data_IF_080902529608
#
_entry.id   IF_080902529608
#
_cell.length_a   1.000
_cell.length_b   1.000
_cell.length_c   1.000
_cell.angle_alpha   90.00
_cell.angle_beta   90.00
_cell.angle_gamma   90.00
#
_symmetry.space_group_name_H-M   'P 1'
#
loop_
_entity.id
_entity.type
_entity.pdbx_description
1 polymer ?
#
# COMPACT_ATOMS: atom_id res chain seq x y z
N UNK A 1 1.38 -15.37 36.56
CA UNK A 1 0.77 -15.06 34.74
C UNK A 1 1.68 -15.46 33.52
N UNK A 2 1.35 -16.56 32.85
CA UNK A 2 2.12 -16.61 32.15
C UNK A 2 2.04 -15.98 30.79
N UNK A 3 3.09 -15.47 30.28
CA UNK A 3 2.92 -14.06 29.30
C UNK A 3 2.65 -14.94 28.07
N UNK A 4 1.57 -14.55 27.57
CA UNK A 4 0.64 -15.41 25.78
C UNK A 4 2.17 -14.84 25.15
N UNK A 5 2.26 -16.29 24.27
CA UNK A 5 3.46 -16.12 23.51
C UNK A 5 3.40 -14.86 21.90
N UNK A 6 4.33 -14.39 21.47
CA UNK A 6 4.13 -13.87 20.41
C UNK A 6 4.27 -14.78 19.28
N UNK A 7 2.90 -14.02 18.11
CA UNK A 7 2.90 -15.14 16.85
C UNK A 7 3.19 -13.68 15.74
N UNK A 8 3.80 -13.79 14.79
CA UNK A 8 4.20 -12.97 13.61
C UNK A 8 3.51 -13.84 12.54
N UNK A 9 2.74 -13.16 12.03
CA UNK A 9 1.83 -13.31 10.79
C UNK A 9 2.10 -12.21 9.55
N UNK A 10 2.72 -13.10 8.90
CA UNK A 10 2.90 -12.45 7.05
C UNK A 10 2.49 -12.62 6.30
N UNK A 11 1.56 -11.55 5.78
CA UNK A 11 0.54 -11.71 4.74
C UNK A 11 1.27 -10.96 3.64
N UNK A 12 1.38 -11.53 2.53
CA UNK A 12 2.03 -11.25 1.12
C UNK A 12 0.97 -11.00 0.37
N UNK A 13 1.26 -10.21 -0.68
CA UNK A 13 1.14 -9.00 -1.69
C UNK A 13 -0.37 -9.40 -2.35
N UNK A 14 -0.11 -11.03 -2.67
CA UNK A 14 -1.40 -11.78 -3.28
C UNK A 14 -2.72 -11.67 -2.25
N UNK A 15 -2.36 -11.81 -0.77
CA UNK A 15 -3.38 -12.33 0.77
C UNK A 15 -4.03 -10.54 0.76
N UNK A 16 -3.04 -9.34 0.50
CA UNK A 16 -3.75 -8.11 0.43
C UNK A 16 -4.18 -7.28 -0.97
N UNK A 17 -4.11 -8.35 -1.63
CA UNK A 17 -4.23 -7.52 -3.26
C UNK A 17 -6.24 -7.02 -3.49
N UNK A 18 -7.02 -7.47 -2.81
CA UNK A 18 -8.32 -6.74 -2.38
C UNK A 18 -8.97 -6.88 -1.27
N UNK A 19 -9.76 -5.47 -1.48
CA UNK A 19 -11.03 -5.80 -0.06
C UNK A 19 -11.26 -7.32 0.11
N UNK A 20 -11.45 -7.86 -0.36
CA UNK A 20 -11.63 -9.51 0.11
C UNK A 20 -11.03 -9.98 0.64
N UNK A 21 -9.54 -10.09 0.02
CA UNK A 21 -8.05 -10.60 0.26
C UNK A 21 -8.24 -10.34 2.12
N UNK A 22 -8.54 -8.68 1.79
CA UNK A 22 -7.96 -7.96 3.56
C UNK A 22 -8.94 -8.75 4.34
N UNK A 23 -10.10 -8.82 3.97
CA UNK A 23 -11.01 -9.65 5.48
C UNK A 23 -10.99 -10.90 5.02
N UNK A 24 -10.38 -11.47 4.72
CA UNK A 24 -9.64 -13.24 4.83
C UNK A 24 -8.58 -12.80 5.79
N UNK A 25 -7.64 -11.84 5.36
CA UNK A 25 -6.99 -11.73 6.96
C UNK A 25 -7.11 -11.40 7.66
N UNK A 26 -8.19 -10.15 8.21
CA UNK A 26 -8.71 -9.48 9.30
C UNK A 26 -9.36 -10.91 10.05
N UNK A 27 -10.43 -11.98 9.15
CA UNK A 27 -10.97 -13.55 10.11
C UNK A 27 -9.93 -14.15 10.81
N UNK A 28 -8.34 -14.52 9.98
CA UNK A 28 -7.22 -15.06 10.32
C UNK A 28 -6.88 -14.44 11.70
N UNK A 29 -6.38 -13.04 11.54
CA UNK A 29 -6.05 -12.45 12.95
C UNK A 29 -6.92 -11.89 14.12
N UNK A 30 -8.44 -11.81 13.39
CA UNK A 30 -9.06 -12.16 14.66
C UNK A 30 -9.38 -13.32 15.74
N UNK A 31 -9.61 -14.76 14.90
CA UNK A 31 -9.22 -15.97 15.26
C UNK A 31 -8.27 -16.28 16.10
N UNK A 32 -6.70 -15.73 15.60
CA UNK A 32 -5.47 -15.75 16.37
C UNK A 32 -5.09 -15.26 17.62
N UNK A 33 -5.70 -14.26 17.68
CA UNK A 33 -5.69 -12.99 18.91
C UNK A 33 -6.60 -13.35 20.30
N UNK A 34 -6.95 -14.47 19.96
CA UNK A 34 -7.81 -14.58 21.36
C UNK A 34 -7.23 -15.21 21.93
N UNK A 35 -5.85 -16.09 21.94
CA UNK A 35 -5.24 -17.05 22.25
C UNK A 35 -3.68 -16.48 22.59
N UNK A 36 -3.18 -15.71 21.58
CA UNK A 36 -1.79 -15.30 21.01
C UNK A 36 -1.92 -13.15 21.23
N UNK A 37 -0.47 -12.94 21.47
CA UNK A 37 -0.38 -11.83 20.88
C UNK A 37 0.20 -11.92 20.05
N UNK A 38 -0.13 -10.87 18.52
CA UNK A 38 0.12 -11.02 17.20
C UNK A 38 0.56 -9.64 16.92
N UNK A 39 2.06 -9.81 15.62
CA UNK A 39 2.56 -8.78 15.44
C UNK A 39 2.15 -8.81 13.62
N UNK A 40 1.27 -8.20 12.96
CA UNK A 40 0.61 -8.63 11.81
C UNK A 40 2.27 -7.25 10.82
N UNK A 41 2.46 -8.24 9.80
CA UNK A 41 3.07 -7.87 8.33
C UNK A 41 2.82 -7.81 7.48
N UNK A 42 2.34 -6.75 6.87
CA UNK A 42 1.90 -7.10 5.34
C UNK A 42 2.53 -6.34 4.17
N UNK A 43 2.63 -6.98 2.97
CA UNK A 43 3.18 -6.49 1.41
C UNK A 43 2.45 -5.27 1.29
N UNK A 44 2.56 -4.65 -0.02
CA UNK A 44 1.85 -4.26 -0.91
C UNK A 44 1.07 -4.61 -1.56
N UNK A 45 -0.07 -4.21 -2.27
CA UNK A 45 -1.24 -4.82 -2.87
C UNK A 45 -1.01 -4.90 -3.67
N UNK A 46 -0.91 -6.61 -4.05
CA UNK A 46 -1.21 -7.50 -5.36
C UNK A 46 -2.02 -7.46 -6.21
N UNK A 47 -2.25 -8.35 -6.85
CA UNK A 47 -3.21 -8.61 -8.33
C UNK A 47 -3.17 -8.18 -9.42
N UNK A 48 -3.74 -7.76 -10.23
CA UNK A 48 -3.27 -7.36 -11.78
C UNK A 48 -3.68 -5.84 -11.99
N UNK A 49 -3.20 -4.97 -11.68
CA UNK A 49 -1.43 -4.64 -11.73
C UNK A 49 -1.52 -5.14 -10.33
N UNK A 50 -0.02 -5.23 -9.66
CA UNK A 50 0.89 -4.97 -8.40
C UNK A 50 1.00 -3.80 -8.09
N UNK A 51 0.95 -3.04 -7.07
CA UNK A 51 1.26 -1.66 -6.44
C UNK A 51 2.69 -1.41 -6.52
N UNK A 52 3.80 -2.43 -6.30
CA UNK A 52 4.78 -2.64 -6.23
C UNK A 52 5.52 -2.23 -7.74
N UNK A 53 5.01 -2.97 -8.46
CA UNK A 53 5.27 -3.37 -9.85
C UNK A 53 5.38 -1.79 -10.41
N UNK A 54 3.87 -1.53 -10.17
CA UNK A 54 3.75 0.14 -10.69
C UNK A 54 4.24 1.29 -10.23
N UNK A 55 4.60 1.17 -8.55
CA UNK A 55 5.45 2.01 -7.86
C UNK A 55 7.23 2.45 -8.89
N UNK A 56 7.56 0.97 -9.19
CA UNK A 56 8.83 0.88 -9.67
C UNK A 56 8.62 1.31 -11.03
N UNK A 57 7.76 0.89 -12.30
CA UNK A 57 7.95 1.60 -13.18
C UNK A 57 7.36 2.99 -13.52
N UNK A 58 6.95 3.93 -12.32
CA UNK A 58 7.05 4.69 -11.94
C UNK A 58 8.35 5.47 -12.24
N UNK A 59 9.42 5.10 -11.43
CA UNK A 59 10.46 5.22 -11.90
C UNK A 59 11.75 5.51 -13.01
N UNK A 60 11.17 4.23 -13.51
CA UNK A 60 11.71 3.88 -14.93
C UNK A 60 10.91 4.77 -15.74
N UNK A 61 10.22 5.04 -16.17
CA UNK A 61 9.13 5.47 -16.99
C UNK A 61 9.49 7.16 -16.32
N UNK A 62 10.03 7.82 -15.73
CA UNK A 62 10.33 9.33 -15.23
C UNK A 62 11.61 9.26 -15.88
N UNK A 63 12.21 8.05 -15.49
CA UNK A 63 13.64 8.40 -15.97
C UNK A 63 14.06 8.58 -18.11
N UNK A 64 12.87 7.47 -18.55
CA UNK A 64 12.40 7.90 -20.06
C UNK A 64 11.49 9.19 -20.05
N UNK A 65 11.56 10.17 -19.12
CA UNK A 65 10.57 11.39 -19.12
C UNK A 65 9.10 10.75 -20.01
N UNK A 66 8.40 9.61 -19.64
CA UNK A 66 7.35 9.27 -20.34
C UNK A 66 6.00 9.79 -19.11
N UNK A 67 5.77 11.42 -19.45
CA UNK A 67 4.88 11.61 -18.74
C UNK A 67 3.15 11.18 -18.62
N UNK A 68 3.34 10.68 -20.24
CA UNK A 68 1.88 9.86 -20.50
C UNK A 68 1.60 8.66 -19.56
N UNK A 69 3.07 7.70 -19.13
CA UNK A 69 3.05 6.31 -18.94
C UNK A 69 2.79 6.82 -17.08
N UNK A 70 3.59 7.78 -16.64
CA UNK A 70 3.09 8.13 -15.20
C UNK A 70 1.96 8.26 -14.91
N UNK A 71 1.15 9.55 -15.80
CA UNK A 71 -0.18 9.70 -15.32
C UNK A 71 -1.00 8.63 -15.32
N UNK A 72 -0.67 7.31 -16.01
CA UNK A 72 -1.64 6.18 -16.37
C UNK A 72 -1.36 5.43 -14.79
N UNK A 73 -0.07 5.18 -14.54
CA UNK A 73 0.26 4.68 -13.41
C UNK A 73 -0.40 5.55 -12.22
N UNK A 74 0.51 6.18 -11.77
CA UNK A 74 -0.77 7.12 -10.64
C UNK A 74 -1.84 7.23 -10.46
N UNK A 75 -2.81 7.15 -11.68
CA UNK A 75 -4.21 6.75 -11.52
C UNK A 75 -4.81 5.58 -10.82
N UNK A 76 -3.75 4.54 -11.51
CA UNK A 76 -4.00 3.09 -11.40
C UNK A 76 -3.65 2.64 -9.93
N UNK A 77 -2.83 3.58 -9.21
CA UNK A 77 -2.61 3.26 -7.71
C UNK A 77 -3.45 4.02 -6.87
N UNK A 78 -3.89 4.73 -7.23
CA UNK A 78 -5.11 6.07 -6.51
C UNK A 78 -6.00 5.31 -6.84
N UNK A 79 -7.06 4.50 -7.83
CA UNK A 79 -8.28 4.27 -7.86
C UNK A 79 -8.31 2.96 -7.24
N UNK A 80 -6.95 1.62 -6.97
CA UNK A 80 -6.61 0.79 -6.82
C UNK A 80 -6.94 0.73 -5.35
N UNK A 81 -6.66 1.60 -4.77
CA UNK A 81 -6.40 2.18 -3.14
C UNK A 81 -7.64 2.70 -2.84
N UNK A 82 -8.29 3.65 -3.73
CA UNK A 82 -9.90 4.13 -3.53
C UNK A 82 -11.10 2.88 -3.39
N UNK A 83 -10.74 2.11 -4.46
CA UNK A 83 -11.52 0.89 -4.52
C UNK A 83 -11.37 0.22 -3.01
N UNK A 84 -10.39 0.01 -2.94
CA UNK A 84 -10.25 -1.17 -2.14
C UNK A 84 -10.78 -0.28 -0.64
N UNK A 85 -10.56 0.60 -0.16
CA UNK A 85 -11.07 1.40 1.03
C UNK A 85 -12.59 1.61 0.95
N UNK A 86 -12.94 1.91 -0.03
CA UNK A 86 -14.46 2.17 -0.31
C UNK A 86 -15.04 0.89 0.13
N UNK A 87 -14.93 -0.16 -0.53
CA UNK A 87 -15.16 -1.81 -0.25
C UNK A 87 -15.35 -1.56 1.34
N UNK A 88 -13.66 -1.88 1.82
CA UNK A 88 -13.32 -2.10 3.34
C UNK A 88 -14.59 -1.08 4.12
N UNK A 89 -13.83 -0.07 4.26
CA UNK A 89 -14.93 0.94 5.66
C UNK A 89 -15.77 1.97 4.76
N UNK A 90 -15.71 2.19 3.38
CA UNK A 90 -17.03 3.12 2.72
C UNK A 90 -15.94 4.16 2.97
N UNK A 91 -16.56 5.50 2.21
CA UNK A 91 -16.05 7.16 1.72
C UNK A 91 -16.38 7.91 2.74
N UNK A 92 -17.52 7.85 3.64
CA UNK A 92 -18.57 8.53 3.88
C UNK A 92 -17.62 8.74 5.42
N UNK A 93 -16.31 8.50 5.86
CA UNK A 93 -16.11 8.65 7.31
C UNK A 93 -14.74 9.25 7.10
N UNK A 94 -14.36 9.95 8.49
CA UNK A 94 -12.89 10.45 9.04
C UNK A 94 -11.48 9.62 8.80
N UNK A 95 -12.16 8.29 8.84
CA UNK A 95 -10.68 7.01 9.15
C UNK A 95 -10.23 7.25 7.50
N UNK A 96 -11.30 6.78 6.27
CA UNK A 96 -11.00 6.40 5.07
C UNK A 96 -10.77 8.35 4.71
N UNK A 97 -11.38 9.19 5.12
CA UNK A 97 -10.71 10.38 4.26
C UNK A 97 -9.23 10.48 4.95
N UNK A 98 -8.93 10.24 5.70
CA UNK A 98 -6.98 10.66 6.31
C UNK A 98 -6.57 9.75 5.69
N UNK A 99 -6.95 7.82 5.43
CA UNK A 99 -6.06 7.30 4.35
C UNK A 99 -5.64 7.93 3.05
N UNK A 100 -6.80 8.13 2.57
CA UNK A 100 -7.01 8.45 1.20
C UNK A 100 -6.47 9.84 1.26
N UNK A 101 -6.12 10.93 2.00
CA UNK A 101 -5.61 12.65 1.92
C UNK A 101 -3.69 12.08 2.47
N UNK A 102 -3.62 10.71 3.01
CA UNK A 102 -2.31 10.54 3.28
C UNK A 102 -1.61 10.14 1.95
N UNK A 103 -2.10 9.10 0.98
CA UNK A 103 -2.57 8.36 -0.25
C UNK A 103 -1.48 9.43 -1.10
N UNK A 104 -3.13 10.17 -1.11
CA UNK A 104 -2.68 11.50 -1.76
C UNK A 104 -1.64 12.36 -1.34
N UNK A 105 -1.45 12.81 -0.25
CA UNK A 105 0.24 13.50 -0.18
C UNK A 105 1.49 12.20 -0.54
N UNK A 106 1.52 11.54 -0.37
CA UNK A 106 2.44 9.93 -0.39
C UNK A 106 2.90 10.33 -1.97
N UNK A 107 1.50 10.27 -2.92
CA UNK A 107 1.76 10.66 -4.14
C UNK A 107 1.99 11.84 -4.89
N UNK A 108 2.21 13.15 -4.22
CA UNK A 108 2.47 14.38 -4.40
C UNK A 108 4.39 14.03 -3.98
N UNK A 109 4.65 13.72 -3.09
CA UNK A 109 6.12 13.52 -2.73
C UNK A 109 6.60 12.65 -3.53
N UNK A 110 6.10 11.34 -3.82
CA UNK A 110 6.48 10.85 -5.27
C UNK A 110 6.84 11.23 -6.68
N UNK A 111 5.71 12.09 -6.94
CA UNK A 111 5.76 13.45 -7.81
C UNK A 111 6.82 14.22 -7.97
N UNK A 112 7.37 14.74 -6.74
CA UNK A 112 8.56 15.47 -6.54
C UNK A 112 9.56 14.67 -6.68
N UNK A 113 9.85 13.69 -6.26
CA UNK A 113 10.95 12.09 -6.46
C UNK A 113 11.06 12.29 -8.34
N UNK A 114 9.69 11.97 -8.26
CA UNK A 114 9.88 11.38 -9.99
C UNK A 114 10.50 12.88 -10.72
N UNK A 115 10.54 14.17 -10.67
CA UNK A 115 10.87 15.00 -11.11
C UNK A 115 12.52 15.16 -10.94
N UNK A 116 12.88 14.97 -10.17
CA UNK A 116 14.87 14.90 -9.52
C UNK A 116 15.01 13.45 -10.67
N UNK A 117 14.29 12.38 -10.90
CA UNK A 117 14.33 11.32 -12.20
C UNK A 117 14.57 12.13 -12.82
N UNK A 118 13.54 12.51 -13.10
CA UNK A 118 13.27 13.24 -14.92
C UNK A 118 14.86 13.88 -15.24
N UNK A 119 15.16 14.78 -14.12
CA UNK A 119 16.18 15.60 -14.82
C UNK A 119 17.77 14.85 -14.54
N UNK A 120 17.88 13.79 -13.93
CA UNK A 120 18.94 12.69 -13.62
C UNK A 120 18.89 12.06 -14.87
N UNK A 121 17.61 11.57 -15.81
CA UNK A 121 17.84 10.47 -16.70
C UNK A 121 18.22 9.31 -16.29
N UNK A 122 17.84 9.29 -14.71
CA UNK A 122 18.73 7.75 -14.12
C UNK A 122 17.46 7.56 -12.86
N UNK A 123 17.09 6.06 -12.93
CA UNK A 123 16.84 5.41 -11.69
C UNK A 123 17.86 5.11 -10.72
N UNK A 124 17.68 5.64 -10.03
CA UNK A 124 19.07 5.36 -9.07
C UNK A 124 18.32 4.18 -7.85
N UNK A 125 18.95 3.13 -7.51
CA UNK A 125 18.23 2.40 -6.38
C UNK A 125 17.55 2.35 -5.66
N UNK A 126 18.45 3.70 -4.51
CA UNK A 126 17.45 4.35 -3.30
C UNK A 126 16.04 4.87 -3.88
N UNK A 127 16.35 6.02 -4.72
CA UNK A 127 14.45 5.85 -5.17
C UNK A 127 13.69 4.96 -5.55
N UNK A 128 14.11 3.95 -6.18
CA UNK A 128 13.77 2.71 -6.44
C UNK A 128 13.32 2.00 -5.40
N UNK A 129 13.67 1.84 -4.15
CA UNK A 129 13.64 0.87 -2.63
C UNK A 129 13.09 2.08 -2.33
N UNK A 130 12.86 3.19 -2.17
CA UNK A 130 12.29 4.50 -1.19
C UNK A 130 10.90 4.47 -1.90
N UNK A 131 10.41 4.62 -3.37
CA UNK A 131 9.18 4.77 -3.79
C UNK A 131 8.33 3.50 -3.93
N UNK A 132 9.15 2.42 -3.45
CA UNK A 132 8.46 0.71 -3.85
C UNK A 132 7.76 0.58 -2.32
N UNK A 133 8.87 1.16 -0.93
CA UNK A 133 7.93 1.26 0.37
C UNK A 133 6.70 1.48 0.64
N UNK A 134 6.32 2.53 -0.42
CA UNK A 134 5.12 3.21 0.04
C UNK A 134 3.97 2.60 0.04
N UNK A 135 3.76 1.27 -0.91
CA UNK A 135 3.12 0.28 -1.04
C UNK A 135 2.76 -0.59 -0.01
N UNK A 136 3.95 -0.55 0.87
CA UNK A 136 3.79 -1.52 2.35
C UNK A 136 3.08 -0.99 3.66
N UNK A 137 3.40 0.84 2.90
CA UNK A 137 2.64 1.96 4.39
C UNK A 137 1.09 1.51 4.30
N UNK A 138 1.09 1.71 3.16
CA UNK A 138 -0.42 1.97 2.30
C UNK A 138 -1.36 0.54 2.62
N UNK A 139 -0.51 -0.18 2.56
CA UNK A 139 -1.27 -1.42 3.02
C UNK A 139 -1.53 -2.09 4.01
N UNK A 140 -0.34 -1.18 5.03
CA UNK A 140 -0.20 -1.23 6.89
C UNK A 140 -1.17 -0.27 7.41
N UNK A 141 -1.57 0.82 6.47
CA UNK A 141 -2.46 1.76 6.77
C UNK A 141 -4.09 1.16 6.77
N UNK A 142 -4.25 0.78 5.69
CA UNK A 142 -5.80 0.10 5.51
C UNK A 142 -5.99 -1.09 6.58
N UNK A 143 -4.95 -1.79 7.11
CA UNK A 143 -4.98 -3.23 7.68
C UNK A 143 -5.36 -2.36 9.16
N UNK A 144 -4.61 -1.62 9.15
CA UNK A 144 -4.97 -0.97 11.15
C UNK A 144 -6.18 -0.41 10.67
N UNK A 145 -6.92 0.17 10.04
CA UNK A 145 -8.17 0.62 9.90
C UNK A 145 -9.18 -0.19 10.29
N UNK A 146 -8.84 -1.60 9.39
CA UNK A 146 -9.98 -2.28 9.46
C UNK A 146 -9.93 -3.35 11.03
N UNK A 147 -9.05 -3.30 11.15
CA UNK A 147 -8.41 -4.02 12.63
C UNK A 147 -9.27 -3.06 13.83
N UNK A 148 -9.49 -1.88 13.62
CA UNK A 148 -10.28 -0.86 14.64
C UNK A 148 -11.14 -0.67 14.12
N UNK A 149 -11.92 -1.49 13.12
CA UNK A 149 -13.49 -1.14 12.96
C UNK A 149 -14.28 -2.82 14.19
#
# INVERSE_FOLDING_TARGET
MSLQPWIIHKFGGTSVGSAQCMRNCLNIIKTQCETNRLAVVVSAMGGKPKVTDLLLDLVHAAALRNNQDINIKMSQIRDKHEDCIADLLGLNNEVSKKILNQIESDLKDISDLLRAVMLMKTAHEQILELVSGYGEVWSASIMTALLNK
#
